data_IF_878828241266
#
_entry.id   IF_878828241266
#
_cell.length_a   1.000
_cell.length_b   1.000
_cell.length_c   1.000
_cell.angle_alpha   90.00
_cell.angle_beta   90.00
_cell.angle_gamma   90.00
#
_symmetry.space_group_name_H-M   'P 1'
#
loop_
_entity.id
_entity.type
_entity.pdbx_description
1 polymer ?
#
# COMPACT_ATOMS: atom_id res chain seq x y z
N UNK A 1 13.87 -6.52 15.53
CA UNK A 1 12.69 -5.31 15.20
C UNK A 1 13.04 -4.59 13.56
N UNK A 2 13.92 -4.21 13.41
CA UNK A 2 14.27 -3.86 12.01
C UNK A 2 13.61 -4.52 10.94
N UNK A 3 13.54 -5.66 10.59
CA UNK A 3 13.33 -6.42 9.66
C UNK A 3 11.40 -5.85 9.23
N UNK A 4 10.76 -6.12 10.25
CA UNK A 4 9.32 -6.18 10.20
C UNK A 4 8.58 -4.75 9.92
N UNK A 5 9.47 -3.55 10.41
CA UNK A 5 9.48 -2.37 9.75
C UNK A 5 9.56 -2.18 8.38
N UNK A 6 10.66 -2.46 7.86
CA UNK A 6 11.06 -2.17 6.26
C UNK A 6 9.89 -2.92 5.84
N UNK A 7 9.60 -4.07 5.35
CA UNK A 7 8.87 -5.23 4.98
C UNK A 7 7.69 -4.55 5.18
N UNK A 8 6.63 -3.97 6.23
CA UNK A 8 5.82 -3.07 6.36
C UNK A 8 5.70 -1.78 5.28
N UNK A 9 6.82 -0.97 5.53
CA UNK A 9 6.63 0.58 4.61
C UNK A 9 7.01 0.39 3.46
N UNK A 10 7.28 -1.11 2.97
CA UNK A 10 7.53 -1.65 0.90
C UNK A 10 5.82 -2.13 1.00
N UNK A 11 5.42 -2.66 1.45
CA UNK A 11 4.04 -3.02 1.69
C UNK A 11 2.88 -1.71 1.38
N UNK A 12 3.11 -0.71 2.40
CA UNK A 12 2.63 0.27 2.22
C UNK A 12 2.53 0.94 1.18
N UNK A 13 4.08 1.35 0.58
CA UNK A 13 4.09 1.88 -0.94
C UNK A 13 4.21 1.42 -1.86
N UNK A 14 3.39 0.21 -1.90
CA UNK A 14 3.41 -0.65 -3.21
C UNK A 14 1.42 -0.51 -2.93
N UNK A 15 0.96 -0.22 -2.21
CA UNK A 15 -0.47 -0.17 -2.11
C UNK A 15 -0.86 1.16 -2.03
N UNK A 16 -0.02 2.25 -1.91
CA UNK A 16 -0.26 3.78 -1.76
C UNK A 16 -0.03 4.01 -3.63
N UNK A 17 0.71 3.45 -4.41
CA UNK A 17 0.99 3.58 -5.63
C UNK A 17 -0.21 2.70 -6.10
N UNK A 18 -0.65 1.57 -5.57
CA UNK A 18 -2.18 0.94 -7.04
C UNK A 18 -2.91 2.24 -6.48
N UNK A 19 -3.26 3.11 -5.28
CA UNK A 19 -3.83 3.66 -4.81
C UNK A 19 -4.24 4.89 -5.85
N UNK A 20 -3.04 5.37 -5.57
CA UNK A 20 -2.30 6.63 -6.93
C UNK A 20 -2.60 6.52 -8.07
N UNK A 21 -2.47 5.08 -8.92
CA UNK A 21 -2.87 4.61 -10.03
C UNK A 21 -4.63 4.33 -10.31
N UNK A 22 -5.10 3.74 -9.45
CA UNK A 22 -6.76 3.85 -9.36
C UNK A 22 -7.04 5.24 -9.42
N UNK A 23 -7.01 6.10 -8.84
CA UNK A 23 -7.57 7.53 -8.36
C UNK A 23 -6.98 8.56 -9.71
N UNK A 24 -5.81 8.42 -10.32
CA UNK A 24 -5.83 9.04 -11.82
C UNK A 24 -6.52 8.35 -13.13
N UNK A 25 -6.61 6.77 -12.54
CA UNK A 25 -7.64 7.07 -13.59
C UNK A 25 -9.11 7.15 -13.68
N UNK A 26 -9.49 7.65 -12.14
CA UNK A 26 -10.69 7.92 -11.91
C UNK A 26 -10.68 9.46 -12.30
N UNK A 27 -10.02 10.08 -11.95
CA UNK A 27 -9.98 11.47 -12.40
C UNK A 27 -9.87 11.91 -13.73
N UNK A 28 -8.66 10.96 -14.82
CA UNK A 28 -9.01 11.13 -15.74
C UNK A 28 -10.88 11.11 -16.60
N UNK A 29 -11.08 10.18 -16.16
CA UNK A 29 -13.15 9.54 -16.38
C UNK A 29 -13.55 10.71 -16.05
N UNK A 30 -13.31 11.58 -14.53
CA UNK A 30 -14.21 12.57 -14.16
C UNK A 30 -13.97 13.93 -15.02
N UNK A 31 -12.70 14.01 -15.69
CA UNK A 31 -12.63 14.80 -16.71
C UNK A 31 -11.76 16.36 -15.69
N UNK A 32 -11.49 17.22 -16.66
CA UNK A 32 -10.26 18.28 -16.22
C UNK A 32 -10.98 19.26 -14.99
N UNK A 33 -12.32 19.13 -14.46
CA UNK A 33 -13.09 20.14 -13.38
C UNK A 33 -13.38 19.58 -12.52
N UNK A 34 -12.84 17.34 -12.46
CA UNK A 34 -12.72 17.51 -11.04
C UNK A 34 -11.55 17.60 -10.35
N UNK A 35 -12.03 17.63 -8.88
CA UNK A 35 -10.52 18.17 -7.70
C UNK A 35 -10.22 16.73 -7.72
N UNK A 36 -8.78 16.91 -7.81
CA UNK A 36 -7.84 16.04 -7.65
C UNK A 36 -7.98 15.46 -5.93
N UNK A 37 -7.85 16.13 -4.94
CA UNK A 37 -8.35 15.47 -3.71
C UNK A 37 -9.21 14.77 -2.99
N UNK A 38 -10.36 15.21 -3.64
CA UNK A 38 -11.62 15.16 -3.57
C UNK A 38 -12.22 13.60 -4.48
N UNK A 39 -11.31 13.33 -5.55
CA UNK A 39 -11.16 11.98 -6.47
C UNK A 39 -10.16 11.29 -5.66
N UNK A 40 -8.87 11.45 -4.97
CA UNK A 40 -8.25 10.74 -4.32
C UNK A 40 -8.92 10.32 -3.06
N UNK A 41 -9.57 11.27 -2.14
CA UNK A 41 -10.01 10.49 -1.13
C UNK A 41 -11.57 9.65 -1.28
N UNK A 42 -12.05 10.25 -2.06
CA UNK A 42 -13.35 9.37 -2.57
C UNK A 42 -13.47 8.02 -2.57
N UNK A 43 -12.43 7.67 -3.35
CA UNK A 43 -12.04 6.70 -4.95
C UNK A 43 -11.29 5.44 -3.64
N UNK A 44 -10.23 6.11 -2.55
CA UNK A 44 -9.28 5.78 -1.96
C UNK A 44 -10.46 4.00 -1.58
N UNK A 45 -11.37 4.14 -0.12
CA UNK A 45 -11.94 3.04 -0.25
C UNK A 45 -12.58 1.74 -1.23
N UNK A 46 -12.81 2.68 -2.34
CA UNK A 46 -12.96 1.85 -3.40
C UNK A 46 -11.59 0.99 -4.17
N UNK A 47 -10.04 1.45 -4.27
CA UNK A 47 -8.95 1.04 -4.20
C UNK A 47 -8.99 -0.19 -3.13
N UNK A 48 -8.96 0.52 -2.30
CA UNK A 48 -8.79 -0.65 -1.31
C UNK A 48 -9.77 -2.13 -1.04
N UNK A 49 -10.73 -1.72 -1.61
CA UNK A 49 -11.94 -3.38 -1.65
C UNK A 49 -11.43 -4.00 -2.97
N UNK A 50 -10.82 -3.35 -3.70
CA UNK A 50 -10.81 -3.67 -5.09
C UNK A 50 -9.35 -4.32 -5.17
N UNK A 51 -8.37 -4.01 -5.00
CA UNK A 51 -6.90 -4.31 -4.66
C UNK A 51 -6.45 -4.52 -3.47
N UNK A 52 -7.51 -4.16 -2.65
CA UNK A 52 -7.07 -4.61 -0.84
C UNK A 52 -7.26 -5.97 -0.86
N UNK A 53 -8.29 -5.74 0.14
CA UNK A 53 -8.60 -7.06 0.93
C UNK A 53 -8.75 -8.77 0.15
N UNK A 54 -9.38 -8.61 -1.11
CA UNK A 54 -9.67 -9.20 -1.92
C UNK A 54 -8.79 -8.69 -3.19
N UNK A 55 -7.73 -8.00 -3.53
CA UNK A 55 -7.24 -8.06 -4.53
C UNK A 55 -5.76 -8.57 -4.63
N UNK A 56 -5.41 -8.11 -6.33
CA UNK A 56 -4.01 -9.02 -6.78
C UNK A 56 -2.20 -8.25 -6.08
N UNK A 57 -3.04 -6.87 -5.64
CA UNK A 57 -1.87 -6.76 -4.46
C UNK A 57 -1.40 -7.21 -3.40
N UNK A 58 -2.53 -7.71 -2.93
CA UNK A 58 -2.47 -8.60 -1.36
C UNK A 58 -2.19 -9.73 -1.54
N UNK A 59 -2.21 -10.73 -2.53
CA UNK A 59 -1.33 -11.36 -2.91
C UNK A 59 -0.18 -11.55 -3.36
N UNK A 60 0.64 -10.54 -3.49
CA UNK A 60 1.82 -10.30 -4.09
C UNK A 60 2.22 -10.73 -5.26
N UNK A 61 1.22 -9.87 -5.83
CA UNK A 61 1.17 -10.11 -7.42
C UNK A 61 1.34 -8.90 -7.78
N UNK A 62 1.39 -8.76 -9.76
CA UNK A 62 1.67 -7.60 -10.19
C UNK A 62 0.34 -7.17 -10.26
N UNK A 63 0.15 -6.00 -10.60
CA UNK A 63 -1.50 -5.49 -11.09
C UNK A 63 -0.88 -4.52 -11.68
N UNK A 64 -2.58 -3.83 -12.65
CA UNK A 64 -2.48 -3.04 -13.72
C UNK A 64 -1.65 -1.98 -13.23
N UNK A 65 -1.31 -1.91 -12.13
CA UNK A 65 -1.24 -0.60 -11.60
C UNK A 65 0.41 -0.58 -10.87
N UNK A 66 1.09 -1.54 -10.39
CA UNK A 66 2.16 -2.20 -9.97
C UNK A 66 2.74 -3.51 -10.26
N UNK A 67 3.80 -3.62 -10.97
CA UNK A 67 4.65 -4.15 -11.83
C UNK A 67 5.33 -4.96 -11.37
N UNK A 68 6.07 -6.15 -11.95
CA UNK A 68 6.81 -6.94 -11.18
C UNK A 68 8.42 -6.03 -11.05
N UNK A 69 8.60 -5.06 -11.58
CA UNK A 69 9.42 -4.40 -11.80
C UNK A 69 9.47 -3.38 -10.58
N UNK A 70 8.66 -2.56 -10.05
CA UNK A 70 8.11 -1.93 -9.07
C UNK A 70 8.41 -2.71 -8.03
N UNK A 71 7.61 -3.91 -7.94
CA UNK A 71 7.95 -4.84 -6.55
C UNK A 71 9.08 -5.09 -6.17
N UNK A 72 10.10 -5.25 -7.08
CA UNK A 72 11.70 -5.45 -6.93
C UNK A 72 12.57 -4.37 -6.54
N UNK A 73 11.77 -3.29 -6.98
CA UNK A 73 12.88 -1.97 -6.81
C UNK A 73 12.09 -1.59 -5.26
N UNK A 74 11.21 -1.78 -4.93
CA UNK A 74 11.01 -1.22 -4.05
C UNK A 74 11.43 -2.20 -3.14
N UNK A 75 11.57 -3.52 -3.17
CA UNK A 75 11.94 -4.62 -2.08
C UNK A 75 13.32 -4.61 -1.65
N UNK A 76 14.27 -4.18 -2.86
CA UNK A 76 15.41 -3.77 -2.68
C UNK A 76 15.93 -2.16 -2.10
N UNK A 77 14.76 -1.13 -1.93
CA UNK A 77 14.94 0.34 -1.59
C UNK A 77 14.99 0.04 0.02
N UNK A 78 13.77 -0.72 0.80
CA UNK A 78 13.55 -1.47 1.98
C UNK A 78 14.75 -2.44 2.33
N UNK A 79 15.39 -2.76 1.25
CA UNK A 79 16.36 -3.97 1.82
C UNK A 79 15.69 -4.94 2.00
N UNK A 80 14.46 -5.84 1.51
CA UNK A 80 13.48 -6.84 2.25
C UNK A 80 13.67 -8.15 0.75
N UNK A 81 14.31 -9.00 1.30
CA UNK A 81 14.51 -10.14 0.67
C UNK A 81 12.85 -10.77 -0.18
N UNK A 82 13.71 -11.40 -1.19
CA UNK A 82 12.11 -11.69 -2.06
C UNK A 82 11.37 -12.83 -0.89
N UNK A 83 12.16 -13.73 -1.03
CA UNK A 83 11.95 -14.56 0.55
C UNK A 83 10.41 -14.23 1.57
N UNK A 84 11.14 -12.79 2.40
CA UNK A 84 10.49 -11.82 3.24
C UNK A 84 9.19 -10.97 2.52
N UNK A 85 9.31 -10.56 1.36
CA UNK A 85 8.53 -10.35 0.69
C UNK A 85 7.08 -11.40 0.35
N UNK A 86 7.82 -12.52 0.03
CA UNK A 86 6.77 -13.63 -0.09
C UNK A 86 5.94 -14.28 0.91
N UNK A 87 6.78 -14.61 1.97
CA UNK A 87 6.39 -14.91 3.28
C UNK A 87 5.13 -14.05 3.72
N UNK A 88 5.18 -12.76 3.83
CA UNK A 88 4.17 -11.73 3.91
C UNK A 88 2.67 -11.65 3.54
N UNK A 89 3.03 -12.43 2.10
CA UNK A 89 1.99 -12.59 0.93
C UNK A 89 1.20 -14.44 1.35
N UNK A 90 2.03 -15.11 1.99
CA UNK A 90 1.80 -16.79 2.40
C UNK A 90 0.86 -16.70 3.77
N UNK A 91 0.48 -15.90 4.33
CA UNK A 91 0.12 -15.46 5.53
C UNK A 91 -2.04 -15.06 4.91
N UNK A 92 -2.65 -15.66 6.09
CA UNK A 92 -3.99 -15.39 5.64
C UNK A 92 -4.30 -13.48 5.85
N UNK A 93 -5.19 -13.70 4.81
CA UNK A 93 -5.57 -12.45 4.64
C UNK A 93 -6.01 -11.37 6.04
N UNK A 94 -6.40 -12.11 7.13
CA UNK A 94 -6.58 -11.03 8.75
C UNK A 94 -5.45 -10.75 8.97
N UNK A 95 -4.52 -12.18 9.08
CA UNK A 95 -2.91 -12.08 9.57
C UNK A 95 -2.01 -10.29 9.06
N UNK A 96 -2.40 -10.86 7.68
CA UNK A 96 -1.70 -9.44 7.03
C UNK A 96 -2.27 -8.10 7.66
N UNK A 97 -3.47 -7.99 7.43
CA UNK A 97 -4.28 -6.89 8.40
C UNK A 97 -3.66 -6.35 9.44
N UNK A 98 -3.40 -7.84 10.32
CA UNK A 98 -3.19 -7.20 11.38
C UNK A 98 -2.15 -6.79 11.90
N UNK A 99 -0.74 -7.00 10.85
CA UNK A 99 0.47 -7.11 10.69
C UNK A 99 0.66 -5.55 10.31
N UNK A 100 -0.09 -5.40 9.78
CA UNK A 100 -0.03 -4.22 9.01
C UNK A 100 -0.81 -2.82 9.56
N UNK A 101 -1.80 -3.24 11.02
CA UNK A 101 -2.47 -2.52 11.69
C UNK A 101 -1.71 -2.04 12.95
N UNK A 102 -0.94 -2.66 13.22
CA UNK A 102 0.84 -2.70 13.81
C UNK A 102 1.22 -1.48 13.53
N UNK A 103 1.31 -1.49 12.42
CA UNK A 103 2.16 -0.90 11.33
C UNK A 103 2.02 0.79 11.18
N UNK A 104 0.81 1.08 10.44
CA UNK A 104 -0.28 1.67 10.61
C UNK A 104 -0.45 2.60 11.87
N UNK A 105 -0.62 1.70 12.64
CA UNK A 105 -0.96 2.47 14.20
C UNK A 105 0.48 2.92 14.75
N UNK A 106 1.42 2.55 14.39
CA UNK A 106 2.74 3.17 15.29
C UNK A 106 3.43 3.92 14.43
N UNK A 107 3.02 3.92 13.08
CA UNK A 107 3.29 5.13 12.00
C UNK A 107 2.48 6.50 12.44
N UNK A 108 0.93 5.90 13.09
CA UNK A 108 0.53 6.98 13.67
C UNK A 108 0.47 7.82 14.46
N UNK A 109 1.19 6.66 15.44
CA UNK A 109 1.57 7.06 16.96
C UNK A 109 3.22 8.32 16.92
N UNK A 110 3.91 7.37 16.20
CA UNK A 110 5.02 8.36 15.87
C UNK A 110 4.61 10.02 15.15
N UNK A 111 4.08 10.03 14.32
CA UNK A 111 3.12 11.30 13.83
C UNK A 111 2.87 11.78 14.46
N UNK A 112 1.96 11.46 15.60
CA UNK A 112 1.02 12.06 16.59
C UNK A 112 2.51 12.40 17.38
N UNK A 113 3.38 12.04 18.02
CA UNK A 113 4.22 12.51 18.77
C UNK A 113 5.10 13.73 18.61
N UNK A 114 5.04 13.68 17.18
CA UNK A 114 6.11 14.54 16.18
C UNK A 114 5.04 15.78 15.92
N UNK A 115 4.03 16.01 16.25
CA UNK A 115 3.16 17.09 16.67
C UNK A 115 3.11 17.88 17.97
N UNK A 116 3.20 17.19 18.84
CA UNK A 116 3.44 17.29 19.83
C UNK A 116 4.49 17.97 20.91
N UNK A 117 5.46 18.25 19.23
CA UNK A 117 6.96 19.33 19.56
C UNK A 117 6.22 20.36 19.30
#
# INVERSE_FOLDING_TARGET
MKSNLNLAQAIVTLADKVYIGYAMERLDKEGPKANVLDVMFKYRAEAIRKYGYYGELWDGKPTKYVDKKMIEETCAEYHISKQEYDAFYHLKADDRLEALSYIWLDGLREGMELLDE
#
